data_IF_082189562070
#
_entry.id   IF_082189562070
#
_cell.length_a   1.000
_cell.length_b   1.000
_cell.length_c   1.000
_cell.angle_alpha   90.00
_cell.angle_beta   90.00
_cell.angle_gamma   90.00
#
_symmetry.space_group_name_H-M   'P 1'
#
loop_
_entity.id
_entity.type
_entity.pdbx_description
1 polymer ?
#
# COMPACT_ATOMS: atom_id res chain seq x y z
N UNK A 1 1.38 -18.03 10.30
CA UNK A 1 2.48 -18.06 9.87
C UNK A 1 3.07 -16.45 10.57
N UNK A 2 3.31 -16.62 11.48
CA UNK A 2 3.82 -15.38 12.35
C UNK A 2 4.58 -14.01 12.15
N UNK A 3 4.67 -13.59 11.19
CA UNK A 3 5.23 -12.78 10.76
C UNK A 3 4.85 -12.03 9.83
N UNK A 4 3.34 -11.94 9.96
CA UNK A 4 2.83 -10.59 8.61
C UNK A 4 3.40 -9.66 9.49
N UNK A 5 3.50 -8.29 8.78
CA UNK A 5 4.08 -7.34 9.70
C UNK A 5 3.10 -6.60 8.60
N UNK A 6 2.60 -5.22 9.22
CA UNK A 6 1.61 -3.91 7.99
C UNK A 6 2.88 -2.81 9.03
N UNK A 7 2.57 -1.93 7.11
CA UNK A 7 3.17 -0.73 7.52
C UNK A 7 1.77 0.24 7.37
N UNK A 8 1.78 1.31 8.23
CA UNK A 8 1.43 2.62 8.22
C UNK A 8 1.99 3.55 7.30
N UNK A 9 1.40 4.29 6.50
CA UNK A 9 1.97 5.11 5.49
C UNK A 9 1.07 6.79 5.69
N UNK A 10 2.16 7.47 6.20
CA UNK A 10 1.61 9.21 6.11
C UNK A 10 1.93 9.44 5.00
N UNK A 11 0.80 9.52 4.01
CA UNK A 11 1.17 10.18 2.51
C UNK A 11 1.51 11.91 2.62
N UNK A 12 2.42 12.13 1.73
CA UNK A 12 3.06 13.34 1.65
C UNK A 12 1.91 14.37 1.12
N UNK A 13 2.02 15.64 1.76
CA UNK A 13 1.17 16.75 1.31
C UNK A 13 0.82 16.82 -0.27
N UNK A 14 -0.37 17.39 -0.54
CA UNK A 14 -0.61 17.11 -2.38
C UNK A 14 0.16 17.35 -3.15
N UNK A 15 0.75 18.54 -3.09
CA UNK A 15 2.53 18.65 -3.79
C UNK A 15 3.03 17.94 -3.97
N UNK A 16 3.30 16.56 -3.02
CA UNK A 16 4.54 15.73 -3.49
C UNK A 16 3.79 14.36 -4.04
N UNK A 17 2.29 14.27 -3.97
CA UNK A 17 1.92 13.17 -3.94
C UNK A 17 1.53 13.07 -5.74
N UNK A 18 3.29 13.03 -6.29
CA UNK A 18 3.02 12.48 -7.61
C UNK A 18 2.78 11.14 -8.24
N UNK A 19 2.35 10.35 -7.10
CA UNK A 19 1.93 8.68 -7.23
C UNK A 19 0.80 8.91 -7.62
N UNK A 20 1.07 8.15 -9.10
CA UNK A 20 -1.19 7.73 -9.77
C UNK A 20 -1.55 7.11 -8.60
N UNK A 21 -2.64 7.81 -8.19
CA UNK A 21 -3.31 6.17 -7.30
C UNK A 21 -4.10 5.33 -8.79
N UNK A 22 -4.13 4.07 -9.30
CA UNK A 22 -4.46 3.70 -10.16
C UNK A 22 -5.60 3.00 -9.52
N UNK A 23 -6.87 3.73 -9.44
CA UNK A 23 -8.43 2.62 -9.31
C UNK A 23 -8.81 1.26 -9.47
N UNK A 24 -7.78 1.24 -10.72
CA UNK A 24 -8.16 0.37 -11.70
C UNK A 24 -6.27 -0.67 -12.17
N UNK A 25 -6.24 -1.96 -11.84
CA UNK A 25 -5.11 -2.97 -11.92
C UNK A 25 -5.87 -4.19 -12.74
N UNK A 26 -4.87 -4.49 -13.66
CA UNK A 26 -5.92 -5.83 -14.43
C UNK A 26 -7.16 -5.62 -14.70
N UNK A 27 -8.20 -4.68 -14.56
CA UNK A 27 -8.96 -4.58 -15.43
C UNK A 27 -10.37 -4.75 -13.86
N UNK A 28 -9.78 -4.66 -12.49
CA UNK A 28 -10.39 -4.85 -11.46
C UNK A 28 -10.19 -3.62 -10.71
N UNK A 29 -11.38 -2.85 -9.83
CA UNK A 29 -10.95 -1.93 -9.42
C UNK A 29 -10.82 -2.12 -7.99
N UNK A 30 -10.06 -1.07 -7.08
CA UNK A 30 -9.91 -1.40 -6.04
C UNK A 30 -10.03 -0.34 -5.23
N UNK A 31 -10.20 -0.18 -4.33
CA UNK A 31 -10.39 0.80 -3.35
C UNK A 31 -8.62 1.30 -2.85
N UNK A 32 -8.64 2.79 -3.18
CA UNK A 32 -7.31 3.38 -2.90
C UNK A 32 -7.01 4.32 -2.29
N UNK A 33 -8.30 4.73 -1.87
CA UNK A 33 -8.89 6.11 -0.94
C UNK A 33 -7.92 6.10 0.32
N UNK A 34 -6.80 6.80 0.40
CA UNK A 34 -6.20 7.33 1.88
C UNK A 34 -7.14 7.81 3.14
N UNK A 35 -7.21 7.47 3.77
CA UNK A 35 -8.02 8.07 5.48
C UNK A 35 -7.43 9.17 5.68
N UNK A 36 -8.26 10.53 5.44
CA UNK A 36 -7.89 11.62 6.45
C UNK A 36 -7.74 11.89 7.71
N UNK A 37 -6.92 12.59 8.31
CA UNK A 37 -6.79 12.63 9.76
C UNK A 37 -7.95 14.19 10.20
N UNK A 38 -9.02 13.96 10.23
CA UNK A 38 -9.95 14.98 10.56
C UNK A 38 -9.53 16.41 11.50
N UNK A 39 -8.52 15.85 12.64
CA UNK A 39 -7.99 17.01 13.32
C UNK A 39 -6.62 17.33 12.54
N UNK A 40 -6.11 16.86 11.63
CA UNK A 40 -5.14 17.96 10.64
C UNK A 40 -5.23 19.24 10.28
N UNK A 41 -4.57 20.21 10.62
CA UNK A 41 -4.32 21.55 10.32
C UNK A 41 -3.78 21.47 8.70
N UNK A 42 -2.84 20.17 8.52
CA UNK A 42 -2.24 20.52 6.84
C UNK A 42 -2.92 19.31 6.26
N UNK A 43 -3.88 19.02 6.11
CA UNK A 43 -4.67 17.68 5.36
C UNK A 43 -3.88 16.40 5.11
N UNK A 44 -3.58 16.06 6.51
CA UNK A 44 -2.76 14.75 6.66
C UNK A 44 -3.62 13.31 6.53
N UNK A 45 -3.18 12.68 4.95
CA UNK A 45 -3.49 11.41 4.97
C UNK A 45 -2.70 10.40 5.22
N UNK A 46 -3.63 9.33 5.50
CA UNK A 46 -2.76 8.04 5.60
C UNK A 46 -3.37 7.11 5.05
N UNK A 47 -2.53 5.17 4.66
CA UNK A 47 -2.68 4.77 4.03
C UNK A 47 -2.51 3.12 4.83
N UNK A 48 -2.55 2.17 4.87
CA UNK A 48 -1.91 0.76 5.26
C UNK A 48 -1.95 -0.33 4.53
N UNK A 49 -0.50 -1.15 4.37
CA UNK A 49 -0.95 -2.09 3.79
C UNK A 49 -0.03 -3.51 4.32
N UNK A 50 -0.65 -4.88 4.30
CA UNK A 50 0.26 -5.72 4.93
C UNK A 50 1.43 -6.08 3.67
N UNK A 51 2.54 -6.09 4.27
CA UNK A 51 4.42 -6.27 3.57
C UNK A 51 4.31 -7.75 3.08
N UNK A 52 3.72 -8.19 2.91
CA UNK A 52 4.13 -9.66 2.52
C UNK A 52 3.88 -9.41 1.23
N UNK A 53 4.74 -9.26 0.36
CA UNK A 53 4.95 -9.23 -1.09
C UNK A 53 4.24 -10.55 -1.76
N UNK A 54 3.57 -10.33 -2.99
CA UNK A 54 2.56 -11.33 -3.13
C UNK A 54 3.46 -11.91 -5.03
N UNK A 55 4.55 -12.20 -4.82
CA UNK A 55 5.58 -12.74 -5.48
C UNK A 55 5.96 -14.50 -4.85
N UNK A 56 6.54 -14.05 -3.79
CA UNK A 56 7.32 -15.46 -3.03
C UNK A 56 7.14 -14.91 -1.32
N UNK A 57 6.57 -14.21 -0.54
CA UNK A 57 6.41 -14.13 0.57
C UNK A 57 7.38 -13.11 1.35
N UNK A 58 8.20 -12.65 0.85
CA UNK A 58 9.27 -11.97 1.08
C UNK A 58 8.38 -10.92 1.95
N UNK A 59 9.25 -9.79 2.79
CA UNK A 59 8.73 -8.62 3.25
C UNK A 59 9.11 -7.63 2.34
N UNK A 60 7.98 -6.63 2.02
CA UNK A 60 8.81 -5.63 1.61
C UNK A 60 9.06 -4.42 2.36
N UNK A 61 9.86 -2.94 2.41
CA UNK A 61 10.79 -2.20 2.90
C UNK A 61 10.23 -1.09 1.98
N UNK A 62 9.72 0.53 2.91
CA UNK A 62 9.83 1.18 1.67
C UNK A 62 11.69 1.75 1.49
N UNK A 63 11.49 2.20 0.44
CA UNK A 63 12.80 2.82 -0.11
C UNK A 63 12.67 3.45 -1.63
N UNK A 64 13.66 4.39 -1.92
CA UNK A 64 13.85 4.95 -2.92
C UNK A 64 14.21 3.69 -4.07
N UNK A 65 13.59 4.29 -5.35
CA UNK A 65 13.58 3.21 -6.27
C UNK A 65 12.71 3.58 -7.81
N UNK A 66 13.72 3.76 -9.01
CA UNK A 66 13.22 4.15 -10.07
C UNK A 66 12.36 6.05 -10.04
N UNK A 67 13.61 6.46 -9.13
CA UNK A 67 13.25 8.29 -9.00
C UNK A 67 11.88 8.21 -8.43
N UNK A 68 11.56 7.19 -7.47
CA UNK A 68 10.35 7.48 -6.46
C UNK A 68 10.64 6.58 -5.45
N UNK A 69 10.11 7.07 -4.29
CA UNK A 69 9.93 6.69 -3.04
C UNK A 69 8.69 5.11 -3.14
N UNK A 70 9.33 3.95 -3.22
CA UNK A 70 8.10 2.80 -3.33
C UNK A 70 8.61 1.88 -2.05
N UNK A 71 6.85 0.70 -2.07
CA UNK A 71 7.62 -0.31 -1.16
C UNK A 71 8.38 -1.35 -1.87
N UNK A 72 9.60 -1.84 -1.71
CA UNK A 72 10.63 -2.73 -2.34
C UNK A 72 10.72 -4.31 -1.88
N UNK A 73 10.48 -5.26 -2.51
CA UNK A 73 11.17 -6.52 -2.48
C UNK A 73 12.51 -6.71 -2.69
N UNK A 74 13.10 -6.90 -1.29
CA UNK A 74 14.76 -7.49 -1.66
C UNK A 74 14.98 -8.36 -1.93
N UNK A 75 14.20 -9.18 -2.30
CA UNK A 75 14.54 -11.03 -2.97
C UNK A 75 14.61 -11.07 -4.27
N UNK A 76 13.94 -10.29 -5.05
CA UNK A 76 13.63 -10.35 -6.53
C UNK A 76 13.04 -8.92 -6.97
N UNK A 77 13.29 -7.86 -6.13
CA UNK A 77 13.01 -6.58 -6.96
C UNK A 77 12.24 -6.01 -7.13
N UNK A 78 10.23 -6.67 -6.62
CA UNK A 78 9.13 -6.26 -6.89
C UNK A 78 9.35 -4.82 -6.20
N UNK A 79 7.75 -3.85 -7.01
CA UNK A 79 8.27 -2.79 -6.32
C UNK A 79 6.64 -2.66 -6.25
N UNK A 80 6.09 -1.45 -5.53
CA UNK A 80 5.09 -1.25 -5.61
C UNK A 80 4.44 0.21 -4.73
N UNK A 81 3.73 1.03 -5.33
CA UNK A 81 3.19 2.02 -5.42
C UNK A 81 2.90 2.32 -3.58
N UNK A 82 3.56 3.74 -2.98
CA UNK A 82 2.98 3.65 -1.63
C UNK A 82 1.79 4.31 -1.41
N UNK A 83 0.97 4.42 -2.37
CA UNK A 83 -0.23 5.04 -2.51
C UNK A 83 -1.70 4.26 -2.62
N UNK A 84 -1.14 3.22 -2.96
CA UNK A 84 -2.16 1.77 -2.94
C UNK A 84 -1.80 0.86 -3.35
N UNK A 85 -0.49 0.60 -3.46
CA UNK A 85 0.28 -1.16 -3.51
C UNK A 85 -0.27 -1.81 -4.22
N UNK A 86 -0.09 -1.29 -5.62
CA UNK A 86 -0.12 -1.93 -6.91
C UNK A 86 1.20 -1.91 -7.15
N UNK A 87 1.38 -2.97 -8.11
CA UNK A 87 2.68 -3.46 -8.53
C UNK A 87 3.27 -2.95 -9.17
N UNK A 88 4.17 -2.21 -9.82
CA UNK A 88 5.01 -1.13 -10.81
C UNK A 88 6.13 -1.91 -11.29
N UNK A 89 6.81 -2.47 -10.97
CA UNK A 89 8.15 -3.31 -11.20
C UNK A 89 8.46 -4.61 -10.65
N UNK A 90 9.16 -5.18 -11.77
CA UNK A 90 9.77 -6.82 -11.32
C UNK A 90 8.53 -7.47 -10.65
N UNK A 91 8.49 -8.62 -10.68
CA UNK A 91 7.70 -10.25 -10.84
C UNK A 91 6.33 -9.93 -10.51
N UNK A 92 6.31 -9.70 -9.66
CA UNK A 92 4.86 -9.23 -8.83
C UNK A 92 4.19 -8.28 -10.31
N UNK A 93 4.90 -7.64 -10.77
CA UNK A 93 3.81 -6.25 -11.79
C UNK A 93 4.05 -7.34 -13.26
N UNK A 94 5.43 -7.83 -13.75
CA UNK A 94 5.49 -8.76 -14.87
C UNK A 94 4.57 -10.10 -15.13
N UNK A 95 4.14 -10.65 -14.00
CA UNK A 95 3.57 -11.52 -13.42
C UNK A 95 1.89 -11.09 -13.45
N UNK A 96 1.89 -9.71 -13.20
CA UNK A 96 -0.04 -9.28 -13.17
C UNK A 96 -0.57 -9.45 -11.84
N UNK A 97 0.40 -10.19 -10.90
CA UNK A 97 0.04 -10.46 -9.30
C UNK A 97 -0.27 -8.81 -8.94
N UNK A 98 -1.54 -9.57 -8.07
CA UNK A 98 -2.66 -8.84 -6.91
C UNK A 98 -1.76 -7.30 -6.31
N UNK A 99 -2.25 -6.87 -6.11
CA UNK A 99 -2.01 -5.09 -5.39
C UNK A 99 -1.86 -6.02 -3.95
N UNK A 100 -0.97 -5.21 -3.37
CA UNK A 100 -0.84 -5.79 -1.55
C UNK A 100 -1.87 -5.84 -0.51
N UNK A 101 -2.37 -6.56 0.03
CA UNK A 101 -3.18 -6.42 0.78
C UNK A 101 -3.40 -4.93 1.46
N UNK A 102 -4.97 -4.24 1.50
CA UNK A 102 -5.12 -3.15 2.39
C UNK A 102 -5.21 -3.46 3.78
N UNK A 103 -4.98 -2.83 4.72
CA UNK A 103 -5.27 -2.90 5.85
C UNK A 103 -6.68 -1.44 6.13
N UNK A 104 -7.72 -1.80 6.27
CA UNK A 104 -8.30 -0.38 6.70
C UNK A 104 -7.73 0.29 8.06
N UNK A 105 -8.22 1.13 8.39
CA UNK A 105 -7.78 2.33 9.22
C UNK A 105 -9.43 2.83 9.46
N UNK A 106 -9.28 3.32 10.98
CA UNK A 106 -9.91 4.67 11.47
C UNK A 106 -9.18 6.20 12.05
N UNK A 107 -9.05 6.88 11.63
CA UNK A 107 -8.81 8.00 12.81
C UNK A 107 -9.15 9.23 13.32
N UNK A 108 -9.20 8.97 14.80
CA UNK A 108 -10.06 9.96 15.67
C UNK A 108 -9.82 10.95 15.44
N UNK A 109 -10.47 12.33 15.84
CA UNK A 109 -10.42 13.32 16.20
C UNK A 109 -8.64 13.69 16.85
N UNK A 110 -8.23 13.11 18.23
CA UNK A 110 -7.29 12.85 18.33
C UNK A 110 -6.06 12.35 17.99
N UNK A 111 -6.15 11.70 17.01
CA UNK A 111 -5.00 10.96 15.89
C UNK A 111 -4.99 9.66 16.42
N UNK A 112 -5.45 9.19 16.91
CA UNK A 112 -5.28 7.55 17.59
C UNK A 112 -5.34 6.51 15.59
N UNK A 113 -5.11 5.91 15.73
CA UNK A 113 -5.21 5.06 14.29
C UNK A 113 -5.42 3.91 14.41
N UNK A 114 -6.19 3.32 14.45
CA UNK A 114 -6.94 1.71 14.66
C UNK A 114 -6.84 1.22 13.45
N UNK A 115 -6.25 0.12 13.13
CA UNK A 115 -6.90 -1.11 12.35
C UNK A 115 -8.05 -1.74 12.25
N UNK A 116 -8.42 -1.58 11.45
CA UNK A 116 -10.18 -2.40 11.68
C UNK A 116 -10.62 -3.41 10.86
N UNK A 117 -9.76 -3.96 9.57
CA UNK A 117 -9.92 -4.88 9.02
C UNK A 117 -8.15 -4.84 7.96
N UNK A 118 -8.76 -6.20 7.44
CA UNK A 118 -7.83 -6.12 6.06
C UNK A 118 -8.37 -7.13 5.24
N UNK A 119 -8.08 -6.23 3.86
CA UNK A 119 -8.94 -6.56 2.14
C UNK A 119 -7.35 -7.28 1.80
N UNK A 120 -7.78 -8.42 1.61
CA UNK A 120 -7.31 -9.46 1.02
C UNK A 120 -6.19 -9.87 1.87
N UNK A 121 -5.47 -11.11 1.24
CA UNK A 121 -4.75 -12.27 2.13
C UNK A 121 -3.25 -11.82 2.36
N UNK A 122 -2.32 -11.77 3.08
CA UNK A 122 -1.41 -11.56 3.04
C UNK A 122 -0.22 -12.93 1.98
N UNK A 123 0.42 -12.21 0.83
CA UNK A 123 0.94 -12.96 0.43
C UNK A 123 0.58 -13.59 -1.13
N UNK A 124 -0.86 -12.67 -1.25
CA UNK A 124 -1.65 -13.89 -2.15
C UNK A 124 -2.21 -12.37 -2.98
N UNK A 125 -2.24 -11.10 -1.89
CA UNK A 125 -2.93 -10.08 -2.41
C UNK A 125 -4.23 -9.14 -2.35
N UNK A 126 -4.97 -8.19 -2.68
CA UNK A 126 -6.00 -7.88 -2.58
C UNK A 126 -6.96 -8.52 -4.21
N UNK A 127 -8.09 -9.17 -3.63
CA UNK A 127 -9.37 -8.82 -5.39
C UNK A 127 -9.99 -7.63 -5.39
N UNK A 128 -10.76 -7.87 -6.44
CA UNK A 128 -11.61 -6.59 -6.57
C UNK A 128 -12.58 -6.46 -5.42
N UNK A 129 -13.27 -5.81 -5.01
CA UNK A 129 -14.19 -5.44 -4.09
C UNK A 129 -15.25 -4.91 -5.19
#
# INVERSE_FOLDING_TARGET
SPYFKNIVVRLPDDKYLQQPTSDTWNGANFTSAPVSFPGSSTGARFVAFNTTCVHLRCLVNPGFGGGQFRLQCPCHGSQYNLTDGVPVEGPAFDLGLNPLPRVELTIDTAGNITATSLVGQPGIGRTAQ
#
